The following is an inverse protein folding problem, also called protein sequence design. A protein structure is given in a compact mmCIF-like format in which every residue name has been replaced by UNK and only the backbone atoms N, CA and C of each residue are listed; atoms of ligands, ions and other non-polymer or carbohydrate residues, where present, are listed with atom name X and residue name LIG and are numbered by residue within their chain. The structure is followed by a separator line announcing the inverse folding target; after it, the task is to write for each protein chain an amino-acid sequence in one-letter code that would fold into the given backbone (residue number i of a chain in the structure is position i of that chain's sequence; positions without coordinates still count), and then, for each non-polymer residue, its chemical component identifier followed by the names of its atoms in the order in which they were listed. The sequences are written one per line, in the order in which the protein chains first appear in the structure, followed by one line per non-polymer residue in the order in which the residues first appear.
data_IF_376580113775
#
_entry.id   IF_376580113775
#
_cell.length_a   1.000
_cell.length_b   1.000
_cell.length_c   1.000
_cell.angle_alpha   90.00
_cell.angle_beta   90.00
_cell.angle_gamma   90.00
#
_symmetry.space_group_name_H-M   'P 1'
#
loop_
_entity.id
_entity.type
_entity.pdbx_description
1 polymer ?
#
# COMPACT_ATOMS: atom_id res chain seq x y z
N UNK A 1 -0.73 -9.54 10.74
CA UNK A 1 -1.86 -8.59 11.33
C UNK A 1 -2.51 -7.18 10.08
N UNK A 2 -2.85 -6.25 10.12
CA UNK A 2 -3.42 -5.52 8.87
C UNK A 2 -3.69 -6.33 7.70
N UNK A 3 -5.46 -7.20 7.78
CA UNK A 3 -5.39 -7.78 6.55
C UNK A 3 -6.47 -7.02 5.53
N UNK A 4 -6.19 -7.20 4.66
CA UNK A 4 -6.76 -6.41 3.83
C UNK A 4 -7.58 -7.61 2.80
N UNK A 5 -9.08 -7.20 2.18
CA UNK A 5 -9.37 -8.51 1.56
C UNK A 5 -9.41 -7.70 -0.12
N UNK A 6 -9.48 -8.67 -0.74
CA UNK A 6 -9.72 -8.43 -2.62
C UNK A 6 -11.45 -8.37 -2.53
N UNK A 7 -11.00 -7.75 -3.80
CA UNK A 7 -12.33 -7.03 -3.96
C UNK A 7 -13.97 -7.82 -4.04
N UNK A 8 -13.59 -9.11 -4.48
CA UNK A 8 -14.41 -9.91 -4.34
C UNK A 8 -15.08 -10.95 -3.38
N UNK A 9 -13.77 -10.48 -2.47
CA UNK A 9 -14.19 -11.47 -1.08
C UNK A 9 -13.52 -12.50 -1.27
N UNK A 10 -12.37 -13.12 -1.80
CA UNK A 10 -11.99 -14.51 -1.85
C UNK A 10 -10.71 -14.59 -1.59
N UNK A 11 -9.71 -13.59 -1.19
CA UNK A 11 -8.67 -13.93 -0.80
C UNK A 11 -8.16 -12.63 0.46
N UNK A 12 -7.64 -13.02 1.30
CA UNK A 12 -7.17 -12.20 1.80
C UNK A 12 -5.56 -11.91 2.24
N UNK A 13 -5.30 -10.55 2.41
CA UNK A 13 -3.85 -10.16 2.15
C UNK A 13 -3.38 -9.65 3.34
N UNK A 14 -2.02 -10.02 3.97
CA UNK A 14 -1.98 -9.46 5.48
C UNK A 14 -0.24 -9.40 5.59
N UNK A 15 0.30 -8.88 6.42
CA UNK A 15 1.68 -8.70 6.84
C UNK A 15 2.00 -9.67 8.23
N UNK A 16 2.76 -10.33 7.55
CA UNK A 16 3.73 -11.51 8.86
C UNK A 16 4.74 -11.79 8.68
N UNK A 17 5.55 -12.36 9.97
CA UNK A 17 6.94 -11.26 9.70
C UNK A 17 6.78 -13.58 9.81
N UNK A 18 6.11 -14.34 9.83
CA UNK A 18 6.54 -16.36 9.56
C UNK A 18 8.07 -16.60 9.33
N UNK A 19 8.64 -15.61 7.70
CA UNK A 19 9.66 -15.79 7.26
C UNK A 19 10.98 -15.28 7.96
N UNK A 20 10.59 -14.66 8.99
CA UNK A 20 11.31 -13.91 9.55
C UNK A 20 11.31 -11.89 9.64
N UNK A 21 11.02 -11.95 8.48
CA UNK A 21 10.86 -10.22 8.66
C UNK A 21 10.02 -10.19 7.99
N UNK A 22 8.85 -8.59 8.44
CA UNK A 22 7.57 -8.53 8.08
C UNK A 22 7.41 -8.73 6.10
N UNK A 23 6.64 -9.70 5.74
CA UNK A 23 6.47 -9.61 4.47
C UNK A 23 4.53 -9.90 3.98
N UNK A 24 4.35 -9.38 3.02
CA UNK A 24 3.05 -9.98 2.47
C UNK A 24 2.81 -11.04 2.27
N UNK A 25 2.04 -11.69 2.38
CA UNK A 25 1.33 -13.12 2.24
C UNK A 25 -0.07 -12.86 2.21
N UNK A 26 -0.89 -14.01 1.16
CA UNK A 26 -2.40 -14.56 0.80
C UNK A 26 -2.74 -15.24 0.95
N UNK A 27 -3.90 -15.30 1.48
CA UNK A 27 -4.73 -16.51 1.79
C UNK A 27 -6.41 -16.33 1.37
N UNK A 28 -6.49 -18.19 0.76
CA UNK A 28 -7.96 -17.75 0.67
C UNK A 28 -8.92 -17.49 1.85
N UNK A 29 -9.93 -16.73 1.46
CA UNK A 29 -11.25 -16.81 2.87
C UNK A 29 -11.83 -17.98 3.16
N UNK A 30 -11.95 -19.04 2.34
CA UNK A 30 -12.24 -20.57 2.57
C UNK A 30 -11.82 -21.03 3.44
N UNK A 31 -9.59 -20.77 3.84
CA UNK A 31 -8.91 -21.79 4.52
C UNK A 31 -8.07 -21.92 3.69
N UNK A 32 -6.80 -22.91 4.42
CA UNK A 32 -5.85 -23.62 4.15
C UNK A 32 -4.63 -22.80 3.73
N UNK A 33 -3.55 -22.87 3.54
CA UNK A 33 -2.32 -22.62 3.43
C UNK A 33 -1.79 -20.80 3.34
N UNK A 34 -1.22 -20.05 3.71
CA UNK A 34 -1.10 -19.06 3.44
C UNK A 34 0.54 -18.82 2.34
N UNK A 35 0.44 -17.76 1.53
CA UNK A 35 1.65 -18.05 0.21
C UNK A 35 1.84 -16.36 0.52
N UNK A 36 3.52 -16.25 0.38
CA UNK A 36 4.53 -15.34 0.55
C UNK A 36 4.13 -14.95 -0.84
N UNK A 37 3.67 -13.36 -0.99
CA UNK A 37 3.91 -12.48 -2.21
C UNK A 37 4.87 -11.58 -2.46
N UNK A 38 5.29 -11.31 -1.38
CA UNK A 38 6.72 -9.90 -1.78
C UNK A 38 7.95 -10.54 -1.16
N UNK A 39 8.93 -10.01 -1.88
CA UNK A 39 10.22 -11.11 -1.90
C UNK A 39 11.64 -9.90 -1.97
N UNK A 40 10.99 -8.59 -2.62
CA UNK A 40 12.01 -7.55 -2.49
C UNK A 40 12.45 -6.58 -1.50
N UNK A 41 13.41 -6.06 -1.04
CA UNK A 41 13.54 -5.95 0.08
C UNK A 41 13.34 -6.72 1.46
N UNK A 42 13.87 -6.33 2.21
CA UNK A 42 14.11 -7.05 4.00
C UNK A 42 12.91 -6.72 4.90
N UNK A 43 11.98 -5.98 4.28
CA UNK A 43 10.63 -5.55 4.69
C UNK A 43 9.48 -4.93 3.52
N UNK A 44 8.52 -5.30 3.71
CA UNK A 44 7.01 -5.19 3.30
C UNK A 44 5.67 -5.29 4.07
N UNK A 45 5.31 -3.96 4.59
CA UNK A 45 4.26 -4.54 5.36
C UNK A 45 2.96 -3.28 4.60
N UNK A 46 1.67 -3.15 5.57
CA UNK A 46 0.59 -2.07 5.05
C UNK A 46 0.27 -2.41 3.63
N UNK A 47 -0.17 -3.16 2.99
CA UNK A 47 -0.52 -3.61 1.33
C UNK A 47 -1.51 -3.13 1.50
N UNK A 48 -1.80 -2.29 0.12
CA UNK A 48 -2.71 -2.22 -0.42
C UNK A 48 -3.40 -2.84 -1.55
N UNK A 49 -4.20 -3.05 -2.25
CA UNK A 49 -4.71 -3.80 -3.42
C UNK A 49 -5.44 -3.21 -4.43
N UNK A 50 -5.10 -3.61 -5.52
CA UNK A 50 -5.60 -2.65 -6.36
C UNK A 50 -7.38 -3.84 -6.74
N UNK A 51 -8.53 -2.98 -7.02
CA UNK A 51 -9.56 -3.69 -7.20
C UNK A 51 -9.70 -4.74 -8.26
N UNK A 52 -8.75 -4.60 -9.22
CA UNK A 52 -8.58 -6.03 -10.21
C UNK A 52 -7.10 -7.07 -9.57
N UNK A 53 -6.61 -7.03 -8.74
CA UNK A 53 -6.29 -7.48 -7.46
C UNK A 53 -4.65 -7.77 -8.82
N UNK A 54 -4.15 -6.84 -9.56
CA UNK A 54 -2.82 -6.75 -10.19
C UNK A 54 -1.93 -6.00 -9.50
N UNK A 55 -2.26 -4.88 -8.73
CA UNK A 55 -1.53 -4.44 -8.07
C UNK A 55 -1.59 -4.37 -6.85
N UNK A 56 -0.23 -4.29 -6.33
CA UNK A 56 -0.07 -4.39 -4.35
C UNK A 56 0.60 -3.16 -4.17
N UNK A 57 0.92 -1.93 -2.94
CA UNK A 57 1.72 -1.44 -2.97
C UNK A 57 1.89 -1.60 -1.74
N UNK A 58 2.88 -1.24 -1.19
CA UNK A 58 3.24 -1.33 0.37
C UNK A 58 4.42 -0.36 0.82
N UNK A 59 4.45 -0.38 2.42
CA UNK A 59 5.46 0.66 2.70
C UNK A 59 6.46 -0.88 2.81
N UNK A 60 7.80 -0.27 2.00
CA UNK A 60 8.56 -1.16 1.29
C UNK A 60 10.01 -0.48 1.95
N UNK A 61 10.79 -1.11 2.72
CA UNK A 61 12.11 -0.66 3.51
C UNK A 61 13.18 -1.63 3.80
N UNK A 62 13.48 -0.83 4.75
CA UNK A 62 14.67 -2.27 5.66
C UNK A 62 14.18 -2.03 7.53
N UNK A 63 13.58 -1.49 7.80
CA UNK A 63 12.92 -1.56 9.12
C UNK A 63 13.07 -0.67 9.53
N UNK A 64 14.09 0.75 9.38
CA UNK A 64 14.16 1.98 9.86
C UNK A 64 13.93 3.28 8.35
N UNK A 65 13.69 2.63 7.56
CA UNK A 65 13.41 3.76 6.20
C UNK A 65 12.41 3.13 5.49
N UNK A 66 11.41 3.73 5.40
CA UNK A 66 10.03 3.10 3.88
C UNK A 66 9.74 4.21 3.10
N UNK A 67 9.63 3.22 2.46
CA UNK A 67 9.23 4.66 0.97
C UNK A 67 7.47 3.70 0.29
N UNK A 68 7.22 4.16 -0.31
CA UNK A 68 5.66 3.41 -1.12
C UNK A 68 6.42 2.47 -2.17
N UNK A 69 6.10 1.83 -2.06
CA UNK A 69 6.25 0.84 -3.30
C UNK A 69 5.43 0.16 -4.32
N UNK A 70 5.51 -0.05 -5.45
CA UNK A 70 3.76 -0.74 -5.96
C UNK A 70 4.59 -2.02 -7.02
N UNK A 71 3.95 -2.96 -6.75
CA UNK A 71 4.31 -4.51 -7.37
C UNK A 71 3.19 -4.45 -8.54
N UNK A 72 3.64 -4.58 -9.65
CA UNK A 72 2.43 -4.85 -11.04
C UNK A 72 2.84 -6.48 -11.16
N UNK A 73 1.93 -7.41 -10.30
CA UNK A 73 1.35 -8.75 -11.02
C UNK A 73 1.39 -8.92 -12.31
N UNK A 74 0.64 -7.86 -13.09
CA UNK A 74 0.81 -8.21 -14.16
C UNK A 74 1.62 -8.30 -15.45
N UNK A 75 3.01 -7.71 -14.82
CA UNK A 75 4.31 -7.28 -15.46
C UNK A 75 5.27 -7.92 -14.65
N UNK A 76 5.28 -9.38 -14.46
CA UNK A 76 6.18 -10.40 -13.95
C UNK A 76 6.14 -9.86 -12.66
N UNK A 77 5.63 -9.26 -11.52
CA UNK A 77 5.76 -8.79 -9.86
C UNK A 77 7.16 -7.47 -10.51
N UNK A 78 6.84 -6.44 -11.05
CA UNK A 78 7.69 -5.59 -11.34
C UNK A 78 7.65 -4.55 -10.49
N UNK A 79 8.47 -4.10 -9.55
CA UNK A 79 8.32 -3.10 -8.39
C UNK A 79 8.50 -1.50 -9.29
N UNK A 80 7.85 -0.81 -8.82
CA UNK A 80 7.95 0.53 -8.74
C UNK A 80 8.04 1.60 -7.90
N UNK A 81 9.02 2.46 -7.25
CA UNK A 81 9.21 3.35 -6.21
C UNK A 81 8.14 4.37 -6.48
N UNK A 82 7.37 4.65 -5.44
CA UNK A 82 6.05 5.65 -5.99
C UNK A 82 6.80 7.13 -4.85
N UNK A 83 7.30 6.45 -3.97
CA UNK A 83 7.73 7.97 -3.30
C UNK A 83 9.42 8.16 -2.28
N UNK A 84 9.66 9.31 -2.13
CA UNK A 84 11.30 9.09 -1.96
C UNK A 84 11.19 8.57 -0.48
N UNK A 85 10.46 8.91 0.01
CA UNK A 85 10.22 9.44 1.55
C UNK A 85 11.40 8.22 2.56
N UNK A 86 11.03 9.01 3.91
CA UNK A 86 11.74 7.95 5.27
C UNK A 86 10.96 7.29 6.03
N UNK A 87 9.74 7.78 6.19
CA UNK A 87 8.90 7.24 6.64
C UNK A 87 7.27 7.28 6.37
N UNK A 88 7.32 6.69 5.24
CA UNK A 88 5.83 6.84 4.23
C UNK A 88 5.48 5.39 4.82
N UNK A 89 4.26 5.31 5.16
CA UNK A 89 3.48 4.75 5.12
C UNK A 89 1.92 4.49 4.94
N UNK A 90 0.78 3.25 5.30
CA UNK A 90 -0.02 3.10 4.80
C UNK A 90 -0.73 3.60 3.55
N UNK A 91 -0.31 3.25 2.61
CA UNK A 91 -0.80 3.85 1.28
C UNK A 91 -2.05 2.88 1.05
N UNK A 92 -3.11 3.76 0.05
CA UNK A 92 -4.23 2.75 -0.29
C UNK A 92 -4.39 3.20 -1.70
N UNK A 93 -5.15 2.44 -2.47
CA UNK A 93 -5.48 2.89 -3.71
C UNK A 93 -6.64 3.55 -3.71
N UNK A 94 -7.03 4.53 -4.70
CA UNK A 94 -8.25 5.17 -5.38
C UNK A 94 -9.11 3.87 -6.17
N UNK A 95 -10.21 4.21 -5.89
CA UNK A 95 -11.46 3.30 -6.81
C UNK A 95 -10.75 2.86 -8.07
N UNK A 96 -10.35 4.04 -8.76
CA UNK A 96 -10.02 3.48 -10.04
C UNK A 96 -8.50 2.98 -10.74
N UNK A 97 -7.61 2.63 -9.26
CA UNK A 97 -6.38 2.36 -9.27
C UNK A 97 -5.39 3.15 -9.99
N UNK A 98 -5.36 4.45 -10.27
CA UNK A 98 -4.97 5.21 -10.93
C UNK A 98 -3.95 6.33 -9.98
N UNK A 99 -4.48 6.18 -9.01
CA UNK A 99 -3.93 7.14 -7.89
C UNK A 99 -3.80 6.10 -6.77
N UNK A 100 -2.48 6.59 -5.90
CA UNK A 100 -2.44 6.31 -4.13
C UNK A 100 -2.71 7.66 -3.25
N UNK A 101 -3.04 7.37 -2.04
CA UNK A 101 -2.82 8.17 -1.26
C UNK A 101 -1.72 7.07 0.18
N UNK A 102 -0.98 7.99 0.66
CA UNK A 102 -0.53 8.17 1.57
C UNK A 102 0.22 8.92 2.39
N UNK A 103 0.59 8.14 4.10
CA UNK A 103 1.29 9.01 4.80
C UNK A 103 2.82 9.40 5.19
N UNK A 104 3.14 10.75 5.29
CA UNK A 104 4.30 10.71 5.26
C UNK A 104 5.07 11.29 6.32
N UNK A 105 6.45 11.26 6.99
CA UNK A 105 6.80 11.94 8.16
C UNK A 105 7.29 13.70 7.37
N UNK A 106 7.20 14.90 7.49
CA UNK A 106 7.38 15.99 7.33
C UNK A 106 7.91 16.72 8.94
N UNK A 107 9.10 17.58 9.28
CA UNK A 107 9.32 18.15 10.11
C UNK A 107 8.44 17.79 11.70
N UNK A 108 8.77 16.35 11.95
CA UNK A 108 7.97 15.91 12.92
C UNK A 108 6.22 15.45 12.60
N UNK A 109 5.65 16.08 11.44
CA UNK A 109 4.31 16.07 11.65
C UNK A 109 3.72 14.96 10.68
N UNK A 110 2.74 14.25 10.49
CA UNK A 110 2.58 13.17 9.10
C UNK A 110 1.39 13.61 8.58
N UNK A 111 2.08 13.93 7.03
CA UNK A 111 1.15 14.97 6.40
C UNK A 111 0.91 13.61 4.99
N UNK A 112 -0.26 13.94 4.31
CA UNK A 112 -0.26 12.96 3.52
C UNK A 112 -0.42 13.60 1.89
N UNK A 113 -0.16 12.74 1.51
CA UNK A 113 0.34 12.93 -0.19
C UNK A 113 -0.59 11.66 -0.85
N UNK A 114 -0.96 12.54 -2.38
CA UNK A 114 -1.21 11.46 -3.30
C UNK A 114 -0.31 11.34 -4.39
N UNK A 115 -0.37 10.32 -5.29
CA UNK A 115 0.87 10.01 -5.70
C UNK A 115 0.37 8.86 -6.91
N UNK A 116 0.73 8.95 -8.45
CA UNK A 116 -0.29 8.46 -9.67
C UNK A 116 0.93 7.10 -9.11
N UNK A 117 -0.01 6.17 -9.95
CA UNK A 117 0.42 4.67 -9.81
C UNK A 117 2.00 4.40 -10.66
N UNK A 118 2.36 5.17 -11.80
CA UNK A 118 3.20 5.12 -12.26
C UNK A 118 4.38 6.17 -11.68
N UNK A 119 4.15 6.44 -10.14
CA UNK A 119 4.93 7.35 -9.50
C UNK A 119 5.70 8.90 -10.14
N UNK A 120 4.64 9.31 -11.23
CA UNK A 120 4.62 10.73 -12.31
C UNK A 120 5.06 11.81 -12.23
N UNK A 121 3.62 11.64 -10.60
CA UNK A 121 2.86 12.90 -10.28
C UNK A 121 2.64 12.61 -8.69
N UNK A 122 3.58 13.29 -8.21
CA UNK A 122 3.34 13.56 -6.44
C UNK A 122 2.77 14.60 -5.88
N UNK A 123 1.45 14.63 -5.57
CA UNK A 123 0.85 16.40 -4.59
C UNK A 123 0.70 15.93 -2.98
N UNK A 124 1.47 16.79 -2.33
CA UNK A 124 1.05 17.22 -0.82
C UNK A 124 -0.41 17.40 -1.10
N UNK A 125 -1.40 16.79 -0.38
CA UNK A 125 -2.79 17.18 0.14
C UNK A 125 -2.35 18.64 1.23
N UNK A 126 -3.13 19.47 1.22
CA UNK A 126 -3.10 20.48 2.59
C UNK A 126 -4.43 20.24 3.53
N UNK A 127 -3.60 19.59 4.40
CA UNK A 127 -4.58 18.95 5.72
C UNK A 127 -4.63 20.28 6.62
N UNK A 128 -4.82 21.00 7.23
CA UNK A 128 -4.80 21.96 8.35
C UNK A 128 -5.10 21.51 9.85
N UNK A 129 -3.83 21.41 10.66
CA UNK A 129 -4.36 21.58 11.71
C UNK A 129 -3.92 20.44 12.65
N UNK A 130 -3.53 19.51 12.04
CA UNK A 130 -3.83 18.17 12.13
C UNK A 130 -2.84 16.96 12.35
N UNK A 131 -1.88 16.11 12.78
CA UNK A 131 -1.07 15.04 12.44
C UNK A 131 -2.24 13.94 11.65
N UNK A 132 -1.84 13.76 10.58
CA UNK A 132 -3.04 12.61 9.91
C UNK A 132 -2.30 10.82 9.67
N UNK A 133 -2.87 10.50 9.94
CA UNK A 133 -2.55 8.46 9.96
C UNK A 133 -3.46 7.77 9.12
N UNK A 134 -3.22 6.59 8.40
CA UNK A 134 -4.11 5.76 7.68
C UNK A 134 -5.07 6.56 7.04
N UNK A 135 -4.55 7.20 6.27
CA UNK A 135 -5.40 7.61 5.11
C UNK A 135 -6.47 6.58 4.26
N UNK A 136 -7.64 6.58 3.86
CA UNK A 136 -8.61 5.86 3.43
C UNK A 136 -9.23 6.58 1.86
N UNK A 137 -9.77 6.31 0.97
CA UNK A 137 -10.27 6.69 -0.12
C UNK A 137 -11.87 6.11 -0.04
N UNK A 138 -12.60 7.45 -0.01
CA UNK A 138 -14.44 7.13 -0.01
C UNK A 138 -14.77 6.61 -1.21
N UNK A 139 -16.12 6.13 -1.32
CA UNK A 139 -16.72 5.33 -2.52
C UNK A 139 -16.80 6.79 -3.85
N UNK A 140 -17.07 5.84 -4.61
CA UNK A 140 -17.31 6.89 -5.79
C UNK A 140 -18.44 7.35 -5.03
N UNK A 141 -18.81 8.43 -5.65
CA UNK A 141 -20.06 9.49 -5.90
C UNK A 141 -20.55 9.49 -6.82
N UNK A 142 -21.74 9.16 -7.15
CA UNK A 142 -21.97 9.48 -8.55
C UNK A 142 -23.09 10.31 -8.93
N UNK A 143 -22.60 11.78 -10.13
CA UNK A 143 -22.95 12.62 -9.74
C UNK A 143 -24.80 12.16 -10.43
N UNK A 144 -25.49 13.14 -9.55
CA UNK A 144 -27.02 12.46 -10.12
C UNK A 144 -27.36 13.39 -10.92
#
# INVERSE_FOLDING_TARGET
TEPVWSADGGTIYFTSDRGGRPQIYQASASGGGATRLTFSGSYNARATVSADGKKIATAQGNGNTYRIALMDRAQGNRWTPLSPGNLDESPTFAPNASMLLYAAKEGGRSVLYTVSADGRVRKLLPVQGASVQEPAWGPYRQKR
#
